data_IF_704717798005
#
_entry.id   IF_704717798005
#
_cell.length_a   1.000
_cell.length_b   1.000
_cell.length_c   1.000
_cell.angle_alpha   90.00
_cell.angle_beta   90.00
_cell.angle_gamma   90.00
#
_symmetry.space_group_name_H-M   'P 1'
#
loop_
_entity.id
_entity.type
_entity.pdbx_description
1 polymer ?
#
# COMPACT_ATOMS: atom_id res chain seq x y z
N UNK A 1 -26.04 7.02 -2.78
CA UNK A 1 -25.50 6.25 -4.15
C UNK A 1 -24.80 4.90 -3.66
N UNK A 2 -24.75 4.62 -4.90
CA UNK A 2 -24.36 3.09 -4.64
C UNK A 2 -22.70 3.23 -4.15
N UNK A 3 -22.31 2.45 -3.16
CA UNK A 3 -20.83 2.88 -2.87
C UNK A 3 -20.12 1.97 -3.87
N UNK A 4 -19.12 2.36 -4.41
CA UNK A 4 -18.14 2.36 -5.39
C UNK A 4 -17.21 1.44 -4.76
N UNK A 5 -17.16 0.16 -5.25
CA UNK A 5 -15.92 -1.11 -5.33
C UNK A 5 -14.67 -0.68 -6.11
N UNK A 6 -13.26 -0.18 -5.84
CA UNK A 6 -11.83 -0.26 -6.21
C UNK A 6 -11.08 -1.62 -6.32
N UNK A 7 -10.75 -2.10 -6.91
CA UNK A 7 -9.47 -2.68 -7.37
C UNK A 7 -8.05 -2.30 -7.58
N UNK A 8 -7.15 -2.87 -6.53
CA UNK A 8 -5.88 -1.97 -6.76
C UNK A 8 -5.03 -3.44 -6.66
N UNK A 9 -4.43 -3.16 -8.02
CA UNK A 9 -2.98 -4.44 -8.06
C UNK A 9 -1.84 -3.50 -8.48
N UNK A 10 -1.21 -3.59 -6.99
CA UNK A 10 0.13 -3.72 -6.94
C UNK A 10 1.04 -4.26 -7.72
N UNK A 11 1.58 -3.86 -9.03
CA UNK A 11 2.38 -4.66 -9.76
C UNK A 11 4.14 -4.40 -9.53
N UNK A 12 4.17 -3.33 -8.73
CA UNK A 12 5.69 -3.01 -7.77
C UNK A 12 6.24 -1.45 -7.60
N UNK A 13 7.24 -1.18 -8.15
CA UNK A 13 7.60 0.49 -7.87
C UNK A 13 8.21 0.97 -6.35
N UNK A 14 8.82 1.55 -6.40
CA UNK A 14 8.62 2.59 -5.01
C UNK A 14 8.14 2.89 -4.14
N UNK A 15 6.82 2.94 -4.78
CA UNK A 15 5.92 3.35 -3.41
C UNK A 15 5.22 2.33 -2.54
N UNK A 16 5.29 0.87 -2.91
CA UNK A 16 5.24 -0.02 -1.97
C UNK A 16 7.01 -0.73 -1.52
N UNK A 17 7.74 -0.22 -1.36
CA UNK A 17 9.38 -0.23 -0.81
C UNK A 17 9.76 0.40 0.43
N UNK A 18 10.43 -0.24 0.84
CA UNK A 18 11.20 0.37 2.35
C UNK A 18 12.19 0.80 2.25
N UNK A 19 12.69 1.92 2.78
CA UNK A 19 14.09 2.33 3.18
C UNK A 19 15.24 1.27 3.73
N UNK A 20 16.32 0.85 3.11
CA UNK A 20 17.14 0.14 3.84
C UNK A 20 18.50 1.19 3.75
N UNK A 21 20.17 0.46 4.08
CA UNK A 21 21.16 1.19 4.14
C UNK A 21 21.76 1.41 2.74
N UNK A 22 21.10 0.34 1.65
CA UNK A 22 21.52 0.38 0.27
C UNK A 22 20.38 0.88 -0.67
N UNK A 23 19.47 1.45 0.02
CA UNK A 23 18.51 2.20 -1.00
C UNK A 23 17.04 1.42 -0.95
N UNK A 24 16.25 1.66 -1.54
CA UNK A 24 15.04 1.07 -1.48
C UNK A 24 14.61 -0.84 -1.83
N UNK A 25 14.17 -1.29 -0.95
CA UNK A 25 14.29 -2.76 -1.21
C UNK A 25 12.32 -3.36 -1.38
N UNK A 26 11.90 -4.12 -2.27
CA UNK A 26 10.35 -4.45 -2.18
C UNK A 26 10.59 -5.57 -1.00
N UNK A 27 9.38 -5.47 -0.10
CA UNK A 27 9.19 -5.88 1.05
C UNK A 27 7.76 -6.47 0.58
N UNK A 28 7.52 -7.81 0.47
CA UNK A 28 6.38 -8.56 0.57
C UNK A 28 5.70 -8.10 1.42
N UNK A 29 4.05 -7.42 0.88
CA UNK A 29 2.88 -7.39 2.02
C UNK A 29 2.85 -5.63 3.04
N UNK A 30 4.20 -5.05 2.62
CA UNK A 30 4.54 -4.06 3.35
C UNK A 30 3.42 -2.43 2.91
N UNK A 31 3.15 -2.57 1.42
CA UNK A 31 1.92 -1.90 0.97
C UNK A 31 0.57 -2.11 1.34
N UNK A 32 0.01 -3.49 1.76
CA UNK A 32 -0.95 -3.91 2.15
C UNK A 32 -1.34 -3.57 3.90
N UNK A 33 -0.04 -3.52 4.26
CA UNK A 33 0.09 -3.26 5.88
C UNK A 33 0.06 -1.64 5.61
N UNK A 34 0.80 -1.02 5.53
CA UNK A 34 0.80 0.38 4.93
C UNK A 34 -0.64 0.92 4.79
N UNK A 35 -1.54 0.39 4.16
CA UNK A 35 -2.89 0.70 3.35
C UNK A 35 -3.98 0.32 4.80
N UNK A 36 -4.04 -0.51 5.18
CA UNK A 36 -4.49 -1.16 6.62
C UNK A 36 -4.37 -0.36 7.65
N UNK A 37 -3.33 -0.02 7.83
CA UNK A 37 -2.27 0.72 9.47
C UNK A 37 -3.39 2.50 8.99
N UNK A 38 -3.77 2.95 7.53
CA UNK A 38 -3.93 4.37 7.45
C UNK A 38 -5.56 4.27 7.75
N UNK A 39 -6.36 5.26 8.65
CA UNK A 39 -7.34 5.64 8.47
C UNK A 39 -7.74 6.48 7.63
N UNK A 40 -7.49 7.43 6.68
CA UNK A 40 -7.63 7.89 5.55
C UNK A 40 -8.06 7.47 4.79
N UNK A 41 -7.88 5.86 4.71
CA UNK A 41 -8.14 4.79 3.41
C UNK A 41 -8.92 4.02 3.93
N UNK A 42 -9.75 4.03 5.30
CA UNK A 42 -10.48 3.33 6.03
C UNK A 42 -11.77 4.24 5.62
N UNK A 43 -12.91 3.78 5.28
CA UNK A 43 -14.41 4.14 5.71
C UNK A 43 -14.69 4.12 7.50
N UNK A 44 -15.41 4.97 7.47
CA UNK A 44 -16.15 4.24 9.28
C UNK A 44 -17.11 3.52 8.77
#
# INVERSE_FOLDING_TARGET
>A
MTRKHIYIAYTGGTIGMLKSDHGYVPIAGFMEKQLASMPEFHRP
#
